data_IF_245290766985
#
_entry.id   IF_245290766985
#
_cell.length_a   1.000
_cell.length_b   1.000
_cell.length_c   1.000
_cell.angle_alpha   90.00
_cell.angle_beta   90.00
_cell.angle_gamma   90.00
#
_symmetry.space_group_name_H-M   'P 1'
#
loop_
_entity.id
_entity.type
_entity.pdbx_description
1 polymer ?
#
# COMPACT_ATOMS: atom_id res chain seq x y z
N UNK A 1 -17.95 -4.67 10.17
CA UNK A 1 -17.71 -4.20 8.55
C UNK A 1 -17.17 -6.01 7.99
N UNK A 2 -16.57 -6.89 8.27
CA UNK A 2 -16.57 -8.03 7.90
C UNK A 2 -17.83 -9.07 8.30
N UNK A 3 -18.43 -9.14 9.43
CA UNK A 3 -20.32 -9.31 9.05
C UNK A 3 -20.89 -9.27 7.83
N UNK A 4 -20.78 -7.78 7.48
CA UNK A 4 -21.49 -7.42 6.24
C UNK A 4 -20.85 -8.04 4.65
N UNK A 5 -19.86 -8.37 5.10
CA UNK A 5 -19.10 -8.42 3.58
C UNK A 5 -19.35 -10.03 3.36
N UNK A 6 -19.43 -10.85 4.54
CA UNK A 6 -19.30 -12.10 4.38
C UNK A 6 -21.04 -12.53 3.97
N UNK A 7 -22.32 -11.77 4.17
CA UNK A 7 -23.74 -11.78 4.65
C UNK A 7 -23.53 -11.34 3.30
N UNK A 8 -23.15 -10.43 2.34
CA UNK A 8 -23.49 -9.70 1.09
C UNK A 8 -23.27 -11.19 0.06
N UNK A 9 -22.01 -11.67 0.15
CA UNK A 9 -21.50 -12.55 -0.25
C UNK A 9 -22.27 -13.79 -0.59
N UNK A 10 -22.67 -14.13 0.56
CA UNK A 10 -23.51 -14.99 0.70
C UNK A 10 -24.96 -15.39 0.20
N UNK A 11 -25.51 -14.20 0.10
CA UNK A 11 -27.00 -13.39 -1.14
C UNK A 11 -26.11 -13.63 -2.19
N UNK A 12 -25.16 -13.79 -3.12
CA UNK A 12 -24.70 -13.70 -4.06
C UNK A 12 -24.14 -12.57 -4.77
N UNK A 13 -24.28 -11.26 -3.98
CA UNK A 13 -23.30 -10.24 -4.21
C UNK A 13 -21.98 -10.46 -4.39
N UNK A 14 -20.94 -9.61 -5.40
CA UNK A 14 -19.89 -9.57 -5.29
C UNK A 14 -19.36 -8.50 -4.23
N UNK A 15 -18.57 -8.60 -3.87
CA UNK A 15 -18.03 -7.39 -2.58
C UNK A 15 -16.65 -6.93 -3.09
N UNK A 16 -17.14 -5.35 -2.90
CA UNK A 16 -16.32 -4.39 -3.60
C UNK A 16 -15.35 -3.71 -1.86
N UNK A 17 -14.09 -4.55 -1.60
CA UNK A 17 -13.64 -3.48 0.14
C UNK A 17 -13.08 -2.39 -0.03
N UNK A 18 -13.71 -1.23 0.06
CA UNK A 18 -12.61 -0.15 0.69
C UNK A 18 -12.12 -0.27 1.97
N UNK A 19 -12.38 -1.21 2.62
CA UNK A 19 -11.38 -1.15 4.27
C UNK A 19 -10.31 -1.86 4.25
N UNK A 20 -8.88 -1.70 3.94
CA UNK A 20 -8.22 -2.01 3.63
C UNK A 20 -7.62 -2.50 5.56
N UNK A 21 -7.42 -1.95 6.32
CA UNK A 21 -7.54 -2.38 7.51
C UNK A 21 -7.76 -4.37 7.62
N UNK A 22 -9.61 -4.20 7.10
CA UNK A 22 -10.00 -5.14 7.08
C UNK A 22 -9.31 -6.46 6.17
N UNK A 23 -9.12 -5.83 4.80
CA UNK A 23 -8.43 -6.53 3.81
C UNK A 23 -7.00 -7.71 4.75
N UNK A 24 -6.49 -6.41 5.05
CA UNK A 24 -4.76 -7.48 5.51
C UNK A 24 -5.36 -8.61 6.23
N UNK A 25 -6.54 -8.00 7.12
CA UNK A 25 -6.88 -8.78 8.38
C UNK A 25 -7.05 -10.18 8.19
N UNK A 26 -8.12 -10.20 7.18
CA UNK A 26 -9.46 -11.10 6.80
C UNK A 26 -9.42 -11.37 5.52
N UNK A 27 -8.81 -10.59 4.55
CA UNK A 27 -9.26 -10.75 2.97
C UNK A 27 -8.99 -11.95 2.24
N UNK A 28 -8.03 -12.34 3.09
CA UNK A 28 -7.19 -14.15 2.61
C UNK A 28 -8.65 -15.10 2.53
N UNK A 29 -9.34 -14.76 4.13
CA UNK A 29 -10.79 -15.52 3.92
C UNK A 29 -12.10 -15.11 3.33
N UNK A 30 -11.97 -14.12 3.06
CA UNK A 30 -13.09 -13.04 2.24
C UNK A 30 -13.23 -13.49 1.24
N UNK A 31 -12.07 -13.77 0.41
CA UNK A 31 -11.45 -13.59 -0.72
C UNK A 31 -11.60 -15.60 -1.19
N UNK A 32 -11.38 -16.39 -0.53
CA UNK A 32 -11.91 -17.72 -0.31
C UNK A 32 -13.15 -18.17 -0.30
N UNK A 33 -13.97 -17.34 0.76
CA UNK A 33 -15.00 -17.98 0.86
C UNK A 33 -16.17 -16.89 -0.17
N UNK A 34 -15.61 -15.91 -1.18
CA UNK A 34 -16.26 -15.64 -2.34
C UNK A 34 -16.14 -16.71 -3.42
N UNK A 35 -14.78 -16.96 -3.30
CA UNK A 35 -14.29 -18.70 -4.66
C UNK A 35 -15.35 -19.61 -4.63
N UNK A 36 -15.82 -19.85 -3.08
CA UNK A 36 -16.86 -20.75 -2.65
C UNK A 36 -18.01 -20.47 -3.07
N UNK A 37 -18.73 -19.41 -2.72
CA UNK A 37 -19.71 -19.08 -3.26
C UNK A 37 -19.95 -18.26 -4.58
N UNK A 38 -18.97 -18.79 -5.35
CA UNK A 38 -18.88 -18.24 -7.29
C UNK A 38 -19.01 -16.70 -7.29
N UNK A 39 -18.65 -15.98 -6.22
CA UNK A 39 -19.03 -14.53 -6.22
C UNK A 39 -17.59 -13.50 -6.67
N UNK A 40 -17.59 -12.17 -6.50
CA UNK A 40 -15.63 -11.80 -6.80
C UNK A 40 -15.77 -10.75 -6.01
N UNK A 41 -14.89 -10.98 -4.95
CA UNK A 41 -13.73 -9.85 -4.25
C UNK A 41 -12.70 -9.63 -4.71
N UNK A 42 -12.51 -7.99 -4.39
CA UNK A 42 -11.43 -6.99 -4.67
C UNK A 42 -11.72 -5.70 -3.74
N UNK A 43 -10.17 -5.45 -3.46
CA UNK A 43 -10.20 -4.35 -2.84
C UNK A 43 -10.59 -3.10 -4.25
N UNK A 44 -11.03 -2.00 -3.68
CA UNK A 44 -11.74 -0.68 -4.96
C UNK A 44 -10.85 0.09 -5.31
N UNK A 45 -10.62 0.18 -6.33
CA UNK A 45 -9.71 0.99 -7.41
C UNK A 45 -9.36 2.22 -6.41
N UNK A 46 -8.46 2.83 -6.67
CA UNK A 46 -8.01 4.51 -6.25
C UNK A 46 -7.44 4.94 -4.62
N UNK A 47 -7.44 4.15 -4.11
CA UNK A 47 -6.79 3.53 -2.81
C UNK A 47 -5.17 3.26 -3.11
N UNK A 48 -4.35 3.45 -2.54
CA UNK A 48 -2.82 3.58 -2.91
C UNK A 48 -2.47 2.06 -3.05
N UNK A 49 -3.12 1.02 -2.61
CA UNK A 49 -2.74 -0.47 -2.69
C UNK A 49 -2.83 -0.82 -4.37
N UNK A 50 -4.19 -0.72 -4.68
CA UNK A 50 -4.83 -0.84 -6.06
C UNK A 50 -4.48 -0.06 -7.19
N UNK A 51 -4.16 1.49 -6.65
CA UNK A 51 -3.43 2.17 -7.93
C UNK A 51 -2.02 1.57 -8.12
N UNK A 52 -1.36 1.19 -7.20
CA UNK A 52 0.11 0.65 -7.14
C UNK A 52 0.06 -0.75 -7.91
N UNK A 53 -1.03 -1.73 -8.32
CA UNK A 53 -1.28 -2.66 -8.59
C UNK A 53 -1.22 -2.63 -10.05
N UNK A 54 -2.07 -1.60 -10.19
CA UNK A 54 -1.92 -1.10 -11.85
C UNK A 54 -0.60 -1.21 -12.25
N UNK A 55 0.64 -0.60 -12.03
CA UNK A 55 2.05 -0.30 -12.34
C UNK A 55 2.79 -1.19 -12.11
N UNK A 56 2.11 -2.18 -10.98
CA UNK A 56 2.68 -4.06 -10.91
C UNK A 56 2.43 -4.56 -11.86
N UNK A 57 1.18 -4.79 -12.59
CA UNK A 57 0.37 -5.27 -13.23
C UNK A 57 1.32 -5.31 -14.82
N UNK A 58 1.44 -3.92 -15.13
CA UNK A 58 2.20 -3.33 -16.26
C UNK A 58 3.21 -3.42 -16.22
N UNK A 59 4.36 -3.72 -14.80
CA UNK A 59 5.79 -3.86 -15.13
C UNK A 59 6.11 -5.69 -15.29
N UNK A 60 5.55 -6.07 -14.62
CA UNK A 60 5.63 -7.85 -14.44
C UNK A 60 5.13 -8.31 -15.74
N UNK A 61 3.88 -8.19 -16.78
CA UNK A 61 3.46 -8.27 -17.86
C UNK A 61 4.77 -7.59 -18.94
N UNK A 62 5.13 -6.88 -18.82
CA UNK A 62 6.52 -6.57 -19.68
C UNK A 62 7.72 -7.37 -19.19
N UNK A 63 8.04 -8.09 -18.65
CA UNK A 63 8.60 -8.98 -17.78
C UNK A 63 10.51 -8.34 -16.78
N UNK A 64 9.29 -6.91 -16.56
CA UNK A 64 10.84 -6.48 -15.87
C UNK A 64 10.65 -6.67 -14.54
N UNK A 65 12.11 -7.10 -13.93
CA UNK A 65 12.21 -7.20 -12.16
C UNK A 65 11.52 -6.08 -11.52
N UNK A 66 10.24 -6.65 -10.98
CA UNK A 66 9.64 -5.31 -9.53
C UNK A 66 11.30 -5.47 -8.61
N UNK A 67 12.03 -4.16 -8.12
CA UNK A 67 12.97 -4.35 -6.88
C UNK A 67 11.99 -3.71 -5.74
N UNK A 68 11.33 -2.39 -5.95
CA UNK A 68 10.32 -2.11 -4.71
C UNK A 68 9.02 -1.46 -5.41
N UNK A 69 7.96 -1.67 -4.35
CA UNK A 69 6.79 -0.71 -4.98
C UNK A 69 6.39 -0.05 -3.86
N UNK A 70 5.67 0.99 -3.68
CA UNK A 70 4.70 1.71 -2.77
C UNK A 70 4.53 2.99 -3.38
N UNK A 71 4.60 4.17 -1.75
CA UNK A 71 3.85 5.38 -2.05
C UNK A 71 4.74 6.18 -1.47
N UNK A 72 4.73 7.21 -1.64
CA UNK A 72 4.57 8.85 -1.18
C UNK A 72 4.38 9.29 0.13
N UNK A 73 4.52 10.01 1.53
CA UNK A 73 4.11 10.57 2.41
C UNK A 73 3.70 11.94 1.99
N UNK A 74 2.85 12.60 2.18
CA UNK A 74 2.57 13.78 2.34
C UNK A 74 2.76 14.63 3.52
N UNK A 75 2.38 14.06 5.07
CA UNK A 75 2.54 14.17 5.99
C UNK A 75 3.98 13.69 6.71
N UNK A 76 4.60 14.78 7.21
CA UNK A 76 5.64 14.64 8.17
C UNK A 76 5.42 12.96 9.02
N UNK A 77 6.54 11.99 8.79
CA UNK A 77 5.94 11.48 9.85
C UNK A 77 6.14 11.71 11.33
N UNK A 78 5.47 11.47 11.68
CA UNK A 78 5.50 11.81 14.19
C UNK A 78 5.02 10.19 14.32
N UNK A 79 5.46 9.34 14.86
CA UNK A 79 5.15 8.17 15.46
C UNK A 79 4.57 8.52 16.82
N UNK A 80 4.71 9.18 17.09
CA UNK A 80 4.11 9.70 19.07
C UNK A 80 2.51 10.91 18.47
N UNK A 81 2.39 10.90 17.71
CA UNK A 81 1.21 11.68 16.99
C UNK A 81 -0.32 11.56 18.14
N UNK A 82 -0.92 11.91 18.57
CA UNK A 82 -2.34 11.77 18.95
C UNK A 82 -3.44 12.80 18.14
N UNK A 83 -4.66 12.52 18.31
CA UNK A 83 -5.64 13.15 17.90
C UNK A 83 -5.65 14.36 18.86
N UNK A 84 -5.23 15.22 19.99
CA UNK A 84 -5.21 15.96 20.99
C UNK A 84 -4.16 17.26 20.02
N UNK A 85 -3.20 16.91 19.47
CA UNK A 85 -2.41 17.62 18.38
C UNK A 85 -2.28 17.78 16.98
N UNK A 86 -4.35 17.57 16.47
CA UNK A 86 -4.45 17.62 14.99
C UNK A 86 -5.80 17.79 15.45
N UNK A 87 -6.43 18.06 16.26
CA UNK A 87 -7.66 18.78 16.28
C UNK A 87 -8.01 20.17 15.62
N UNK A 88 -7.45 21.15 15.43
CA UNK A 88 -7.47 22.14 14.38
C UNK A 88 -7.49 21.81 13.33
N UNK A 89 -6.27 21.34 13.00
CA UNK A 89 -6.53 21.06 11.32
C UNK A 89 -7.20 20.04 11.16
N UNK A 90 -7.65 19.04 11.94
CA UNK A 90 -8.82 18.31 11.28
C UNK A 90 -10.10 18.54 11.27
N UNK A 91 -10.21 19.73 12.14
CA UNK A 91 -11.60 20.30 12.28
C UNK A 91 -11.40 21.76 10.69
N UNK A 92 -10.51 22.19 10.65
CA UNK A 92 -10.27 23.31 9.04
C UNK A 92 -10.26 22.04 7.92
N UNK A 93 -9.96 20.91 8.11
CA UNK A 93 -10.14 20.06 6.95
C UNK A 93 -11.14 19.29 6.99
N UNK A 94 -12.46 19.36 8.05
CA UNK A 94 -13.36 18.94 7.69
C UNK A 94 -13.29 17.26 7.60
N UNK A 95 -12.13 16.56 8.78
CA UNK A 95 -11.75 15.53 8.78
C UNK A 95 -11.68 15.09 9.92
N UNK A 96 -11.98 13.75 10.56
CA UNK A 96 -12.27 13.02 12.07
C UNK A 96 -10.33 13.03 12.28
N UNK A 97 -9.99 13.53 13.37
CA UNK A 97 -8.79 13.45 13.95
C UNK A 97 -8.32 12.43 13.97
N UNK A 98 -8.73 11.68 14.40
CA UNK A 98 -7.93 10.06 14.22
C UNK A 98 -7.66 9.51 12.93
N UNK A 99 -8.57 9.75 11.71
CA UNK A 99 -8.10 9.69 10.09
C UNK A 99 -6.79 10.69 9.96
N UNK A 100 -6.84 11.66 10.61
CA UNK A 100 -5.38 12.70 10.45
C UNK A 100 -4.19 12.24 10.76
N UNK A 101 -4.32 11.72 11.84
CA UNK A 101 -3.22 10.63 13.22
C UNK A 101 -2.66 9.54 12.46
N UNK A 102 -3.60 8.66 11.68
CA UNK A 102 -3.19 7.36 11.57
C UNK A 102 -2.14 7.66 9.94
N UNK A 103 -2.55 8.60 9.40
CA UNK A 103 -1.48 9.10 8.17
C UNK A 103 -0.48 9.80 8.68
N UNK A 104 -0.49 10.51 10.09
CA UNK A 104 1.23 10.92 10.07
C UNK A 104 1.89 10.09 11.26
N UNK A 105 1.22 9.14 12.09
CA UNK A 105 2.01 8.37 12.89
C UNK A 105 2.61 7.60 11.84
N UNK A 106 2.05 7.22 10.85
CA UNK A 106 2.36 6.00 9.82
C UNK A 106 1.58 4.70 9.89
N UNK A 107 0.29 4.67 11.00
CA UNK A 107 -0.45 3.53 10.71
C UNK A 107 -1.23 2.96 9.07
N UNK A 108 -1.41 4.36 8.78
CA UNK A 108 -2.51 4.14 7.45
C UNK A 108 -0.93 3.48 6.52
N UNK A 109 0.30 3.69 6.49
CA UNK A 109 1.35 3.46 5.50
C UNK A 109 1.37 1.73 6.17
N UNK A 110 1.26 1.45 7.00
CA UNK A 110 1.56 0.01 7.29
C UNK A 110 0.96 -0.94 6.59
N UNK A 111 -0.41 -0.30 6.66
CA UNK A 111 -1.62 -1.45 6.23
C UNK A 111 -1.54 -1.22 4.35
N UNK A 112 -1.80 -0.03 4.13
CA UNK A 112 -1.28 -0.02 2.76
C UNK A 112 0.02 -0.62 1.67
N UNK A 113 0.83 -0.59 2.41
CA UNK A 113 1.97 -1.87 2.40
C UNK A 113 2.32 -2.91 2.47
N UNK A 114 1.42 -3.58 3.57
CA UNK A 114 0.58 -4.61 3.51
C UNK A 114 0.33 -5.23 2.67
N UNK A 115 -1.06 -4.60 2.44
CA UNK A 115 -1.64 -4.95 1.27
C UNK A 115 -1.12 -5.34 -0.11
N UNK A 116 -0.40 -4.65 -0.44
CA UNK A 116 0.42 -4.54 -2.03
C UNK A 116 1.48 -6.24 -1.47
N UNK A 117 2.02 -6.07 -0.50
CA UNK A 117 2.79 -7.56 -0.43
C UNK A 117 1.97 -8.46 -0.26
N UNK A 118 0.87 -8.59 0.36
CA UNK A 118 -0.42 -9.42 0.50
C UNK A 118 -0.62 -9.92 -1.03
N UNK A 119 -0.82 -8.67 -1.98
CA UNK A 119 -1.42 -9.24 -3.24
C UNK A 119 -0.20 -9.56 -4.85
N UNK A 120 1.17 -9.23 -4.17
CA UNK A 120 2.08 -9.71 -4.83
C UNK A 120 3.23 -10.63 -4.53
N UNK A 121 3.48 -11.24 -3.56
CA UNK A 121 4.33 -11.60 -2.71
C UNK A 121 5.76 -10.98 -2.74
N UNK A 122 5.72 -9.45 -2.55
CA UNK A 122 6.35 -8.67 -2.31
C UNK A 122 7.04 -8.61 -0.71
N UNK A 123 7.66 -7.82 -0.09
CA UNK A 123 7.92 -8.06 1.57
C UNK A 123 8.77 -6.82 2.13
N UNK A 124 8.31 -6.17 3.22
CA UNK A 124 9.25 -5.25 3.87
C UNK A 124 10.65 -5.71 4.24
N UNK A 125 11.74 -5.03 3.33
CA UNK A 125 12.89 -5.56 3.84
C UNK A 125 13.69 -5.40 5.36
N UNK A 126 13.12 -4.29 6.59
CA UNK A 126 12.43 -4.67 7.17
C UNK A 126 11.60 -4.23 8.32
N UNK A 127 11.38 -4.85 9.47
CA UNK A 127 9.66 -4.39 10.46
C UNK A 127 10.02 -2.65 9.92
N UNK A 128 8.48 -2.57 9.69
CA UNK A 128 7.94 -1.25 9.74
C UNK A 128 8.89 -0.68 8.59
N UNK A 129 9.33 -1.06 7.45
CA UNK A 129 10.36 -0.64 6.76
C UNK A 129 11.36 0.06 6.37
N UNK A 130 12.04 0.93 5.42
CA UNK A 130 12.98 2.01 5.33
C UNK A 130 12.35 3.21 5.92
N UNK A 131 11.36 3.32 4.70
CA UNK A 131 10.62 4.93 4.49
C UNK A 131 11.90 5.82 4.29
N UNK A 132 12.75 5.52 3.50
CA UNK A 132 13.92 6.72 3.32
C UNK A 132 13.35 8.20 3.07
N UNK A 133 14.14 9.26 2.94
CA UNK A 133 14.03 10.55 2.92
C UNK A 133 14.63 10.70 1.12
N UNK A 134 13.74 9.93 0.39
CA UNK A 134 13.78 10.56 -0.95
C UNK A 134 12.44 11.01 -1.73
N UNK A 135 12.96 12.34 -3.08
CA UNK A 135 12.04 13.01 -3.51
C UNK A 135 12.02 12.25 -4.72
N UNK A 136 11.03 11.91 -5.76
CA UNK A 136 10.47 11.69 -7.36
C UNK A 136 11.68 11.26 -7.93
N UNK A 137 12.81 12.21 -8.03
CA UNK A 137 13.63 12.22 -9.16
C UNK A 137 14.90 11.25 -8.21
N UNK A 138 14.55 10.81 -7.23
CA UNK A 138 15.67 10.11 -6.33
C UNK A 138 15.30 8.67 -6.21
N UNK A 139 14.56 8.33 -5.70
CA UNK A 139 14.26 7.06 -4.97
C UNK A 139 14.66 5.63 -5.93
N UNK A 140 14.47 6.01 -7.66
CA UNK A 140 15.52 5.02 -8.60
C UNK A 140 16.46 4.53 -8.11
N UNK A 141 17.55 5.74 -7.48
CA UNK A 141 18.82 5.62 -6.64
C UNK A 141 18.76 4.79 -4.84
N UNK A 142 18.04 5.49 -4.37
CA UNK A 142 17.40 4.84 -2.98
C UNK A 142 17.14 3.46 -2.97
N UNK A 143 15.91 3.28 -2.87
CA UNK A 143 15.00 1.74 -2.80
C UNK A 143 15.18 1.00 -3.68
N UNK A 144 17.08 0.80 -4.09
CA UNK A 144 17.30 -0.43 -4.89
C UNK A 144 18.59 -1.63 -3.99
N UNK A 145 19.49 -2.57 -4.48
CA UNK A 145 20.06 -3.14 -3.61
C UNK A 145 21.38 -2.39 -2.91
N UNK A 146 21.90 -2.52 -1.75
CA UNK A 146 22.86 -2.39 -0.84
C UNK A 146 24.06 -2.33 -1.86
N UNK A 147 24.09 -3.47 -2.74
CA UNK A 147 25.02 -3.64 -3.50
C UNK A 147 25.72 -2.70 -5.09
N UNK A 148 24.42 -2.18 -5.16
CA UNK A 148 24.15 -1.01 -6.13
C UNK A 148 24.76 0.10 -5.70
N UNK A 149 24.48 0.57 -4.35
CA UNK A 149 24.71 1.38 -3.58
C UNK A 149 23.51 2.40 -3.17
N UNK A 150 22.16 1.30 -3.22
CA UNK A 150 20.72 1.79 -2.61
C UNK A 150 21.10 1.45 -1.24
N UNK A 151 19.45 0.90 -0.72
CA UNK A 151 19.63 1.04 0.99
C UNK A 151 19.28 -0.76 0.91
N UNK A 152 18.31 -1.09 0.37
CA UNK A 152 17.49 -2.24 0.22
C UNK A 152 18.64 -3.74 0.54
N UNK A 153 18.44 -4.66 1.34
CA UNK A 153 19.34 -5.80 1.56
C UNK A 153 18.93 -7.14 0.19
N UNK A 154 17.48 -6.68 -0.32
CA UNK A 154 16.99 -7.14 -1.58
C UNK A 154 16.40 -6.73 -2.64
N UNK A 155 16.04 -6.83 -3.83
CA UNK A 155 14.81 -6.82 -4.06
C UNK A 155 13.70 -7.33 -4.36
N UNK A 156 12.48 -6.85 -4.53
CA UNK A 156 11.29 -7.85 -4.40
C UNK A 156 10.38 -7.29 -3.40
N UNK A 157 10.37 -5.44 -2.58
CA UNK A 157 9.70 -5.27 -1.53
C UNK A 157 9.11 -4.27 -1.73
N UNK A 158 8.17 -4.01 -0.24
CA UNK A 158 7.34 -2.67 -0.61
C UNK A 158 7.78 -1.98 0.79
N UNK A 159 8.11 -0.55 -0.21
CA UNK A 159 8.34 0.70 0.76
C UNK A 159 7.71 1.97 0.55
N UNK A 160 7.98 2.79 1.47
CA UNK A 160 7.54 4.45 1.17
C UNK A 160 8.42 4.86 0.88
N UNK A 161 8.65 6.63 0.95
CA UNK A 161 9.10 7.43 1.05
C UNK A 161 8.73 8.73 1.65
N UNK A 162 9.61 9.68 2.38
CA UNK A 162 9.42 10.84 2.81
C UNK A 162 9.78 12.11 1.72
N UNK A 163 9.09 12.78 0.78
CA UNK A 163 9.65 13.24 0.02
C UNK A 163 8.45 14.18 -1.07
N UNK A 164 9.42 14.62 -1.52
CA UNK A 164 8.76 15.55 -2.64
C UNK A 164 8.01 15.07 -3.74
N UNK A 165 7.29 15.12 -4.36
CA UNK A 165 6.94 14.86 -5.81
C UNK A 165 6.43 13.01 -5.76
N UNK A 166 6.41 12.83 -5.20
CA UNK A 166 5.74 10.92 -5.22
C UNK A 166 4.09 11.05 -5.13
N UNK A 167 3.81 11.51 -3.97
CA UNK A 167 2.65 11.99 -3.12
C UNK A 167 1.87 12.68 -3.77
N UNK A 168 0.62 13.08 -4.17
CA UNK A 168 -0.35 12.11 -4.22
C UNK A 168 -0.07 10.93 -5.25
N UNK A 169 0.06 9.72 -5.21
CA UNK A 169 -0.08 8.72 -5.87
C UNK A 169 1.36 7.63 -5.45
N UNK A 170 1.74 6.68 -6.21
CA UNK A 170 1.98 5.24 -6.20
C UNK A 170 3.70 4.99 -7.30
N UNK A 171 4.39 4.66 -6.67
CA UNK A 171 5.56 3.87 -7.02
C UNK A 171 5.88 2.30 -7.58
N UNK A 172 6.72 2.19 -8.78
CA UNK A 172 7.44 0.91 -8.75
C UNK A 172 8.56 1.17 -9.40
N UNK A 173 9.54 0.69 -8.92
CA UNK A 173 11.72 0.46 -9.07
C UNK A 173 11.27 -0.37 -10.13
N UNK A 174 11.95 -0.71 -10.90
CA UNK A 174 12.12 -1.53 -12.03
C UNK A 174 13.45 -1.87 -12.14
N UNK A 175 14.14 -3.13 -12.30
CA UNK A 175 15.47 -3.35 -12.89
C UNK A 175 14.93 -3.93 -14.36
N UNK A 176 15.09 -3.40 -15.54
CA UNK A 176 15.67 -3.92 -17.10
C UNK A 176 16.98 -4.87 -16.94
N UNK A 177 17.13 -6.18 -17.43
CA UNK A 177 17.80 -7.24 -17.28
C UNK A 177 18.40 -6.99 -18.71
N UNK A 178 18.08 -6.60 -19.79
CA UNK A 178 18.76 -6.55 -21.05
C UNK A 178 19.38 -5.57 -21.91
N UNK A 179 20.64 -5.08 -21.97
CA UNK A 179 21.26 -4.27 -22.61
C UNK A 179 20.65 -3.25 -23.68
N UNK A 180 19.79 -3.69 -24.64
CA UNK A 180 19.16 -3.03 -25.15
C UNK A 180 17.98 -2.00 -24.62
N UNK A 181 17.08 -3.26 -23.88
CA UNK A 181 16.25 -2.33 -23.20
C UNK A 181 16.63 -1.53 -22.17
N UNK A 182 17.93 -1.24 -21.69
CA UNK A 182 18.59 -0.07 -20.74
C UNK A 182 18.85 0.87 -21.66
N UNK A 183 19.59 0.73 -23.08
CA UNK A 183 19.56 1.58 -24.06
C UNK A 183 18.35 2.11 -24.48
N UNK A 184 16.87 1.18 -24.42
CA UNK A 184 15.99 2.25 -25.13
C UNK A 184 15.16 3.21 -23.81
N UNK A 185 15.12 2.63 -22.97
CA UNK A 185 15.19 3.35 -21.58
C UNK A 185 15.22 4.35 -21.65
N UNK A 186 17.01 4.68 -21.40
CA UNK A 186 17.74 5.66 -21.46
C UNK A 186 17.33 6.41 -22.49
N UNK A 187 17.11 6.53 -24.01
CA UNK A 187 16.88 6.89 -25.11
C UNK A 187 15.43 7.73 -24.76
N UNK A 188 14.94 7.16 -24.41
CA UNK A 188 13.17 7.44 -23.86
C UNK A 188 13.08 8.61 -22.64
N UNK A 189 14.51 8.55 -21.87
CA UNK A 189 14.51 9.37 -20.89
C UNK A 189 13.57 9.44 -19.36
N UNK A 190 13.23 8.10 -19.50
CA UNK A 190 12.81 7.38 -18.41
C UNK A 190 13.50 6.89 -17.47
N UNK A 191 14.71 7.30 -17.17
CA UNK A 191 15.78 7.09 -16.07
C UNK A 191 16.98 6.99 -16.97
N UNK A 192 17.91 6.15 -15.59
CA UNK A 192 19.42 5.87 -16.11
C UNK A 192 19.78 4.44 -15.86
N UNK A 193 19.64 3.72 -16.52
CA UNK A 193 19.67 2.29 -15.88
C UNK A 193 20.76 1.81 -15.14
N UNK A 194 20.60 0.82 -14.47
CA UNK A 194 19.98 -0.61 -15.09
C UNK A 194 18.15 -0.35 -13.99
N UNK A 195 17.98 0.28 -13.50
CA UNK A 195 17.05 1.02 -12.66
C UNK A 195 15.89 2.40 -12.68
N UNK A 196 14.96 2.25 -12.99
CA UNK A 196 14.27 3.06 -13.42
C UNK A 196 12.88 3.11 -12.41
N UNK A 197 12.26 4.13 -12.43
CA UNK A 197 10.99 4.66 -11.27
C UNK A 197 9.80 4.58 -12.72
N UNK A 198 8.48 4.21 -11.94
CA UNK A 198 7.12 4.38 -12.65
C UNK A 198 6.31 4.81 -11.57
N UNK A 199 5.76 5.96 -12.22
CA UNK A 199 4.43 6.21 -11.52
C UNK A 199 3.37 6.86 -11.98
N UNK A 200 2.23 6.59 -11.09
CA UNK A 200 1.03 6.98 -10.99
C UNK A 200 0.83 8.62 -10.16
N UNK A 201 0.68 9.21 -10.53
CA UNK A 201 0.79 10.55 -10.00
C UNK A 201 -0.29 11.15 -9.22
N UNK A 202 -1.11 10.36 -9.14
CA UNK A 202 -2.63 10.17 -8.81
C UNK A 202 -3.56 9.01 -8.01
N UNK A 203 -3.98 9.56 -7.72
CA UNK A 203 -5.27 8.42 -6.99
C UNK A 203 -6.82 9.20 -6.41
N UNK A 204 -7.70 8.63 -6.79
CA UNK A 204 -9.03 9.44 -6.89
C UNK A 204 -9.66 8.98 -5.69
N UNK A 205 -9.04 7.90 -4.75
CA UNK A 205 -9.95 7.09 -3.74
C UNK A 205 -11.19 6.47 -3.89
N UNK A 206 -12.32 7.55 -3.10
CA UNK A 206 -13.65 6.79 -3.44
C UNK A 206 -14.30 7.00 -4.96
N UNK A 207 -13.68 8.16 -6.09
CA UNK A 207 -14.07 8.65 -7.19
C UNK A 207 -13.70 7.19 -8.42
N UNK A 208 -13.23 6.21 -7.43
CA UNK A 208 -12.30 5.37 -8.90
C UNK A 208 -13.19 4.01 -8.23
N UNK A 209 -13.59 3.74 -7.60
CA UNK A 209 -14.20 2.60 -7.17
C UNK A 209 -15.54 1.93 -7.71
N UNK A 210 -16.09 2.64 -8.17
CA UNK A 210 -17.34 2.36 -9.25
C UNK A 210 -16.38 1.99 -10.50
N UNK A 211 -15.59 2.27 -10.72
CA UNK A 211 -14.38 1.24 -11.75
C UNK A 211 -14.21 0.09 -11.48
N UNK A 212 -14.20 0.16 -10.47
CA UNK A 212 -13.90 -1.57 -9.82
C UNK A 212 -15.25 -2.48 -10.21
N UNK A 213 -16.32 -2.05 -9.83
CA UNK A 213 -17.75 -2.21 -9.62
C UNK A 213 -18.34 -2.87 -11.21
N UNK A 214 -17.91 -1.97 -11.78
CA UNK A 214 -18.11 -2.07 -13.64
C UNK A 214 -17.26 -2.90 -14.09
N UNK A 215 -15.62 -3.26 -13.82
CA UNK A 215 -14.96 -4.29 -14.30
C UNK A 215 -15.36 -5.77 -13.82
N UNK A 216 -15.87 -5.91 -12.74
CA UNK A 216 -16.27 -7.52 -12.21
C UNK A 216 -17.77 -7.19 -12.86
N UNK A 217 -18.66 -6.17 -13.22
CA UNK A 217 -20.15 -6.76 -13.33
C UNK A 217 -19.77 -6.64 -15.21
N UNK A 218 -18.84 -6.47 -15.61
CA UNK A 218 -18.72 -6.18 -17.06
C UNK A 218 -17.83 -7.47 -17.88
N UNK A 219 -16.90 -7.61 -17.05
CA UNK A 219 -15.82 -8.52 -17.10
C UNK A 219 -14.93 -9.50 -16.43
N UNK A 220 -15.81 -9.71 -15.06
CA UNK A 220 -15.84 -10.47 -14.30
C UNK A 220 -14.28 -10.29 -13.49
N UNK A 221 -13.56 -9.12 -13.32
CA UNK A 221 -12.04 -8.85 -13.03
C UNK A 221 -12.27 -7.82 -12.11
N UNK A 222 -11.66 -9.17 -11.17
CA UNK A 222 -11.41 -7.40 -9.97
C UNK A 222 -9.91 -7.01 -10.23
N UNK A 223 -9.94 -6.05 -9.41
CA UNK A 223 -8.58 -4.95 -9.80
C UNK A 223 -7.36 -5.27 -8.51
N UNK A 224 -7.46 -5.57 -7.41
CA UNK A 224 -6.84 -6.33 -6.40
C UNK A 224 -7.69 -7.46 -6.04
N UNK A 225 -6.55 -8.50 -5.12
CA UNK A 225 -7.10 -9.44 -4.25
C UNK A 225 -5.68 -10.29 -3.55
N UNK A 226 -5.73 -10.76 -2.66
CA UNK A 226 -4.67 -11.10 -1.36
C UNK A 226 -4.48 -12.63 -2.09
N UNK A 227 -3.09 -12.94 -2.10
CA UNK A 227 -2.50 -13.90 -2.07
C UNK A 227 -3.07 -15.01 -1.26
N UNK A 228 -3.28 -16.55 -1.84
CA UNK A 228 -3.92 -17.66 -0.48
C UNK A 228 -2.86 -17.69 0.66
N UNK A 229 -1.93 -17.43 0.57
CA UNK A 229 -0.82 -17.14 1.81
C UNK A 229 -0.46 -15.77 1.77
N UNK A 230 -0.66 -14.83 2.92
CA UNK A 230 0.03 -14.02 3.40
C UNK A 230 1.95 -14.19 3.11
N UNK A 231 2.56 -12.92 2.95
CA UNK A 231 3.85 -13.01 3.27
C UNK A 231 4.30 -11.66 4.29
N UNK A 232 3.09 -10.67 4.73
CA UNK A 232 2.99 -9.88 5.45
C UNK A 232 2.10 -9.63 6.50
N UNK A 233 2.24 -9.34 7.92
CA UNK A 233 1.29 -8.96 8.59
C UNK A 233 1.37 -7.45 9.04
N UNK A 234 -0.02 -6.91 9.67
CA UNK A 234 0.04 -5.73 10.11
C UNK A 234 0.12 -6.01 11.65
N UNK A 235 1.18 -5.96 12.67
CA UNK A 235 1.37 -5.44 13.91
C UNK A 235 1.20 -4.27 14.84
N UNK A 236 1.41 -4.04 15.65
CA UNK A 236 1.22 -2.89 16.59
C UNK A 236 2.08 -2.37 17.67
N UNK A 237 2.26 -1.43 17.67
CA UNK A 237 3.46 -0.84 18.69
C UNK A 237 2.94 0.35 19.45
N UNK A 238 3.05 0.00 21.24
CA UNK A 238 2.87 0.83 22.04
C UNK A 238 2.99 2.51 21.65
N UNK A 239 2.38 3.60 22.03
CA UNK A 239 2.99 4.68 21.51
C UNK A 239 3.15 5.64 22.97
N UNK A 240 2.77 4.92 24.37
CA UNK A 240 3.27 5.12 25.08
C UNK A 240 3.27 3.99 26.77
N UNK A 241 3.15 4.25 27.67
CA UNK A 241 3.32 3.05 28.51
C UNK A 241 2.24 2.68 28.69
N UNK A 242 1.45 1.05 28.71
CA UNK A 242 0.50 0.58 28.91
C UNK A 242 0.36 -0.07 30.10
N UNK A 243 -0.79 0.45 31.37
CA UNK A 243 -0.59 -0.63 32.60
C UNK A 243 -1.49 -1.88 32.22
N UNK A 244 -1.32 -2.95 32.77
CA UNK A 244 -1.74 -4.19 33.27
C UNK A 244 -3.68 -4.06 32.91
N UNK A 245 -4.46 -4.46 32.39
CA UNK A 245 -5.82 -4.75 32.62
C UNK A 245 -6.26 -3.38 31.71
N UNK A 246 -5.44 -2.48 30.96
CA UNK A 246 -5.91 -0.87 30.14
C UNK A 246 -6.81 -1.87 29.25
N UNK A 247 -7.44 -0.97 28.75
CA UNK A 247 -8.08 -0.93 27.35
C UNK A 247 -7.12 -0.32 26.65
N UNK A 248 -7.16 -1.43 25.14
CA UNK A 248 -6.59 -0.33 24.10
C UNK A 248 -7.51 0.61 23.46
N UNK A 249 -7.12 1.96 23.18
CA UNK A 249 -7.83 2.67 22.36
C UNK A 249 -8.17 2.06 20.31
N UNK A 250 -7.72 2.80 20.09
CA UNK A 250 -8.22 2.72 18.17
C UNK A 250 -6.69 3.05 17.46
N UNK A 251 -7.04 2.71 16.73
CA UNK A 251 -5.26 3.40 15.38
C UNK A 251 -5.86 4.85 15.50
N UNK A 252 -4.97 5.73 15.34
CA UNK A 252 -5.39 7.18 14.91
C UNK A 252 -5.37 7.64 16.54
N UNK A 253 -5.35 6.79 17.44
CA UNK A 253 -5.47 7.53 18.71
C UNK A 253 -4.17 7.28 19.86
N UNK A 254 -4.24 7.20 21.19
CA UNK A 254 -3.23 7.90 22.02
C UNK A 254 -2.22 5.85 22.40
N UNK A 255 -3.03 4.44 22.47
CA UNK A 255 -2.37 3.80 23.08
C UNK A 255 -1.56 3.14 21.92
N UNK A 256 -1.48 2.83 20.75
CA UNK A 256 -0.73 1.81 19.63
C UNK A 256 -0.69 2.85 18.35
N UNK A 257 0.08 2.10 17.39
CA UNK A 257 0.22 2.32 15.74
C UNK A 257 0.55 1.26 15.02
N UNK A 258 0.20 1.45 13.96
CA UNK A 258 0.88 0.09 13.16
C UNK A 258 2.38 -0.16 12.88
N UNK A 259 2.50 -1.49 12.92
CA UNK A 259 3.88 -1.25 12.54
C UNK A 259 3.75 -3.08 11.63
N UNK A 260 4.12 -2.83 10.16
CA UNK A 260 3.72 -4.45 9.21
C UNK A 260 5.45 -5.07 9.26
N UNK A 261 5.15 -5.96 9.23
CA UNK A 261 6.63 -7.65 9.42
C UNK A 261 6.24 -8.68 8.63
N UNK A 262 6.80 -9.10 8.27
CA UNK A 262 6.98 -10.52 7.63
C UNK A 262 7.15 -12.05 8.56
#
# INVERSE_FOLDING_TARGET
AADFDLMAMEHGKHLVMMNVEADVTIGCYLKQQADRLGVVYSVGAGDEPSSCMELIEFASALGLSIVAAGKGKNNPLNHDAVPDDYREEAARRNMNPRMLVEFVDGSKTMVEMCAIANATGLVPDIPGMHGPRADRDQLAKVLIPKADGGLLSRKGVVDYTIGKGVAPGVFVIVEAIHPRVVERMDDLHVGKGPYYGLFRPYHLTSLEVPLTAARIMLYGKPDMVPLPRPVAEVCAVAKRDLAAGETFDAIGETCYRSWTMT
#
